data_IF_154146455052
#
_entry.id   IF_154146455052
#
_cell.length_a   1.000
_cell.length_b   1.000
_cell.length_c   1.000
_cell.angle_alpha   90.00
_cell.angle_beta   90.00
_cell.angle_gamma   90.00
#
_symmetry.space_group_name_H-M   'P 1'
#
loop_
_entity.id
_entity.type
_entity.pdbx_description
1 polymer ?
#
# COMPACT_ATOMS: atom_id res chain seq x y z
N UNK A 1 12.80 25.51 7.75
CA UNK A 1 12.48 25.35 6.78
C UNK A 1 12.98 26.39 5.92
N UNK A 2 14.00 25.76 4.57
CA UNK A 2 14.28 26.86 3.75
C UNK A 2 13.76 26.48 2.65
N UNK A 3 13.71 27.06 1.59
CA UNK A 3 13.24 26.92 -0.16
C UNK A 3 13.28 27.85 -0.73
N UNK A 4 12.66 27.70 -2.20
CA UNK A 4 12.41 28.61 -3.24
C UNK A 4 11.41 27.99 -4.24
N UNK A 5 9.73 28.40 -4.56
CA UNK A 5 8.98 27.93 -5.70
C UNK A 5 9.28 28.57 -7.01
N UNK A 6 8.94 27.83 -7.89
CA UNK A 6 9.13 28.58 -9.43
C UNK A 6 7.50 27.98 -9.74
N UNK A 7 6.81 29.25 -9.90
CA UNK A 7 5.19 29.05 -9.97
C UNK A 7 5.05 29.15 -11.77
N UNK A 8 3.84 28.50 -12.03
CA UNK A 8 3.47 28.15 -13.76
C UNK A 8 3.44 29.36 -14.19
N UNK A 9 3.09 30.69 -13.27
CA UNK A 9 2.73 32.19 -14.33
C UNK A 9 4.89 32.64 -14.29
N UNK A 10 5.90 32.09 -13.99
CA UNK A 10 7.29 32.13 -13.70
C UNK A 10 7.78 32.92 -12.58
N UNK A 11 7.09 33.39 -11.96
CA UNK A 11 6.48 34.06 -10.64
C UNK A 11 7.82 33.33 -9.36
N UNK A 12 8.41 33.91 -8.59
CA UNK A 12 9.54 32.99 -7.78
C UNK A 12 9.15 33.40 -6.63
N UNK A 13 8.95 32.45 -5.60
CA UNK A 13 8.97 32.64 -4.02
C UNK A 13 10.32 32.14 -3.27
N UNK A 14 10.86 32.94 -2.29
CA UNK A 14 11.86 32.29 -1.23
C UNK A 14 11.04 32.54 -0.07
N UNK A 15 11.30 31.54 0.57
CA UNK A 15 11.40 31.22 2.10
C UNK A 15 12.17 30.93 3.09
N UNK A 16 12.93 31.16 4.33
CA UNK A 16 13.19 31.02 5.10
C UNK A 16 12.50 31.33 6.54
N UNK A 17 12.56 29.83 7.37
CA UNK A 17 12.17 29.95 8.79
C UNK A 17 12.86 29.05 9.23
N UNK A 18 12.71 28.94 10.89
CA UNK A 18 13.20 28.27 11.99
C UNK A 18 12.12 28.10 12.90
N UNK A 19 12.16 26.93 13.33
CA UNK A 19 11.65 26.40 14.32
C UNK A 19 11.94 25.32 15.69
N UNK A 20 11.77 26.33 16.80
CA UNK A 20 12.26 25.85 18.04
C UNK A 20 10.93 24.76 19.03
N UNK A 21 11.38 23.74 19.65
CA UNK A 21 10.35 22.48 20.15
C UNK A 21 9.09 22.68 19.44
N UNK A 22 9.22 22.64 18.07
CA UNK A 22 8.27 21.98 17.53
C UNK A 22 7.31 23.26 16.88
N UNK A 23 7.74 24.44 17.52
CA UNK A 23 7.01 25.56 17.28
C UNK A 23 7.85 26.93 16.60
N UNK A 24 7.18 27.95 16.07
CA UNK A 24 7.63 29.06 15.33
C UNK A 24 8.74 29.52 16.04
N UNK A 25 9.72 30.08 15.67
CA UNK A 25 10.64 30.80 16.51
C UNK A 25 11.24 31.77 15.35
N UNK A 26 11.62 32.14 14.56
CA UNK A 26 12.25 33.15 13.52
C UNK A 26 12.22 32.86 12.11
N UNK A 27 11.43 33.83 11.30
CA UNK A 27 11.71 33.51 10.21
C UNK A 27 12.31 35.14 9.04
N UNK A 28 12.73 34.68 7.85
CA UNK A 28 13.12 36.09 6.65
C UNK A 28 11.77 36.51 6.32
N UNK A 29 11.95 37.55 6.23
CA UNK A 29 10.89 38.39 5.47
C UNK A 29 11.71 38.73 4.47
N UNK A 30 11.30 37.93 3.00
CA UNK A 30 11.89 38.03 1.77
C UNK A 30 12.25 39.51 1.03
N UNK A 31 10.49 40.44 1.46
CA UNK A 31 10.48 42.31 1.10
C UNK A 31 11.89 42.80 1.10
N UNK A 32 12.15 42.38 2.82
CA UNK A 32 12.96 43.40 3.50
C UNK A 32 14.51 42.77 3.27
N UNK A 33 14.27 41.31 3.53
CA UNK A 33 15.39 40.55 3.87
C UNK A 33 15.90 40.52 5.27
N UNK A 34 15.76 40.87 6.04
CA UNK A 34 15.44 40.65 7.68
C UNK A 34 14.80 39.85 8.19
N UNK A 35 15.40 39.17 9.07
CA UNK A 35 14.72 38.43 10.57
C UNK A 35 14.18 38.93 11.22
N UNK A 36 13.12 38.48 11.48
CA UNK A 36 11.83 38.92 12.73
C UNK A 36 11.88 37.88 13.11
N UNK A 37 11.66 38.14 14.92
CA UNK A 37 11.15 36.97 15.83
C UNK A 37 9.93 36.58 15.91
N UNK A 38 9.47 35.46 16.03
CA UNK A 38 7.96 34.71 16.20
C UNK A 38 7.94 34.82 17.36
N UNK A 39 8.94 35.03 18.49
CA UNK A 39 8.97 34.75 20.12
C UNK A 39 9.75 35.68 20.40
N UNK A 40 9.56 35.94 21.55
CA UNK A 40 10.27 36.45 22.65
C UNK A 40 11.73 36.27 22.85
N UNK A 41 11.65 35.06 22.56
CA UNK A 41 13.48 34.09 22.64
C UNK A 41 13.90 34.04 21.32
N UNK A 42 13.74 34.59 20.70
CA UNK A 42 14.60 34.80 19.34
C UNK A 42 14.82 35.72 18.76
N UNK A 43 14.39 37.27 19.62
CA UNK A 43 14.55 38.68 19.59
C UNK A 43 16.06 38.64 19.15
N UNK A 44 16.97 37.77 20.71
CA UNK A 44 18.22 38.03 20.57
C UNK A 44 19.20 37.07 19.35
N UNK A 45 18.54 36.24 18.67
CA UNK A 45 18.90 35.30 17.32
C UNK A 45 18.92 36.41 16.16
N UNK A 46 17.29 37.34 16.05
CA UNK A 46 17.25 38.02 15.11
C UNK A 46 18.25 39.81 14.73
N UNK A 47 18.04 39.87 15.99
CA UNK A 47 19.29 40.95 16.30
C UNK A 47 20.34 41.12 15.86
N UNK A 48 20.72 39.84 15.80
CA UNK A 48 22.46 39.76 15.60
C UNK A 48 22.62 39.04 14.20
N UNK A 49 21.80 38.13 13.71
CA UNK A 49 21.67 37.92 12.41
C UNK A 49 21.18 38.90 11.59
N UNK A 50 20.71 40.35 12.27
CA UNK A 50 20.55 41.43 11.29
C UNK A 50 21.80 42.39 11.48
N UNK A 51 22.15 41.93 12.39
CA UNK A 51 23.79 42.81 12.47
C UNK A 51 24.45 43.14 11.73
N UNK A 52 25.22 44.15 11.38
CA UNK A 52 25.97 44.79 10.03
C UNK A 52 27.23 43.95 9.81
N UNK A 53 27.14 43.19 10.93
CA UNK A 53 28.69 42.31 10.76
C UNK A 53 28.44 40.98 9.98
N UNK A 54 27.28 40.68 10.58
CA UNK A 54 26.71 39.02 9.91
C UNK A 54 25.68 39.09 8.46
N UNK A 55 24.55 40.22 8.71
CA UNK A 55 24.25 40.45 7.32
C UNK A 55 23.26 38.92 6.86
N UNK A 56 23.19 38.11 7.54
CA UNK A 56 22.47 36.83 7.35
C UNK A 56 21.68 37.40 6.10
N UNK A 57 20.53 37.68 6.78
CA UNK A 57 19.53 37.83 5.77
C UNK A 57 19.73 38.26 4.37
N UNK A 58 20.75 39.20 3.63
CA UNK A 58 21.58 39.40 2.34
C UNK A 58 22.03 38.27 1.73
N UNK A 59 22.88 37.52 2.95
CA UNK A 59 23.29 36.16 2.21
C UNK A 59 22.10 35.09 2.10
N UNK A 60 21.35 35.25 2.45
CA UNK A 60 20.83 34.27 1.84
C UNK A 60 19.42 34.31 1.16
N UNK A 61 19.56 35.54 1.01
CA UNK A 61 18.94 36.57 -0.17
C UNK A 61 19.71 35.84 -1.64
N UNK A 62 20.96 35.75 -1.78
CA UNK A 62 21.80 35.67 -2.89
C UNK A 62 21.35 33.85 -2.89
N UNK A 63 20.93 33.16 -1.81
CA UNK A 63 20.85 31.78 -1.87
C UNK A 63 19.76 31.56 -2.71
N UNK A 64 18.30 32.48 -2.22
CA UNK A 64 16.79 32.49 -2.70
C UNK A 64 16.93 33.07 -4.46
N UNK A 65 17.36 33.60 -4.49
CA UNK A 65 17.14 34.29 -5.96
C UNK A 65 17.81 33.95 -7.04
N UNK A 66 19.49 33.12 -6.77
CA UNK A 66 20.59 33.11 -7.34
C UNK A 66 21.02 31.99 -7.34
N UNK A 67 20.95 31.06 -6.62
CA UNK A 67 21.16 29.60 -6.27
C UNK A 67 19.87 28.74 -6.45
N UNK A 68 18.98 28.73 -5.95
CA UNK A 68 17.80 27.97 -5.18
C UNK A 68 16.98 27.91 -6.80
N UNK A 69 16.82 28.65 -7.73
CA UNK A 69 16.26 29.12 -8.63
C UNK A 69 16.75 28.43 -9.76
N UNK A 70 17.79 28.91 -10.52
CA UNK A 70 18.47 28.23 -11.28
C UNK A 70 18.69 26.68 -11.00
N UNK A 71 19.02 25.72 -9.87
CA UNK A 71 19.05 24.50 -9.35
C UNK A 71 17.60 24.21 -9.28
N UNK A 72 16.44 24.90 -9.16
CA UNK A 72 14.97 23.99 -9.11
C UNK A 72 15.14 24.05 -10.76
N UNK A 73 15.04 24.76 -11.62
CA UNK A 73 15.06 24.98 -13.42
C UNK A 73 15.62 23.39 -13.69
N UNK A 74 16.75 23.41 -13.24
CA UNK A 74 18.01 22.46 -13.44
C UNK A 74 16.86 20.67 -13.34
N UNK A 75 16.41 20.65 -11.73
CA UNK A 75 15.72 19.42 -11.08
C UNK A 75 14.52 19.42 -12.12
N UNK A 76 14.07 20.13 -12.72
CA UNK A 76 12.75 19.97 -13.21
C UNK A 76 12.98 19.02 -14.25
N UNK A 77 13.99 20.09 -15.36
CA UNK A 77 14.65 19.06 -16.56
C UNK A 77 14.79 17.91 -16.54
N UNK A 78 15.84 17.74 -15.30
CA UNK A 78 16.26 16.12 -15.45
C UNK A 78 15.70 15.60 -14.52
N UNK A 79 14.28 15.67 -13.79
CA UNK A 79 13.54 15.17 -13.29
C UNK A 79 12.19 14.61 -14.09
N UNK A 80 11.83 15.21 -14.98
CA UNK A 80 10.71 15.99 -16.02
C UNK A 80 9.75 14.53 -15.81
N UNK A 81 10.70 13.49 -16.27
CA UNK A 81 10.01 12.27 -16.80
C UNK A 81 9.47 11.51 -15.54
N UNK A 82 9.99 11.13 -14.09
CA UNK A 82 9.79 11.14 -12.69
C UNK A 82 8.50 11.94 -12.18
N UNK A 83 8.59 13.63 -12.52
CA UNK A 83 7.94 14.44 -11.74
C UNK A 83 6.47 14.30 -12.41
N UNK A 84 6.46 14.19 -14.10
CA UNK A 84 5.33 14.26 -14.90
C UNK A 84 4.81 12.71 -14.74
N UNK A 85 4.98 11.42 -14.27
CA UNK A 85 5.13 10.22 -14.53
C UNK A 85 3.12 10.13 -13.45
N UNK A 86 2.91 9.57 -14.28
CA UNK A 86 1.07 9.03 -13.29
C UNK A 86 0.98 8.03 -13.55
N UNK A 87 0.66 7.20 -12.28
CA UNK A 87 0.93 6.03 -11.79
C UNK A 87 -0.96 5.83 -11.66
N UNK A 88 -1.58 5.19 -12.08
CA UNK A 88 -2.98 4.33 -11.93
C UNK A 88 -3.22 3.95 -10.36
N UNK A 89 -4.26 4.39 -9.82
CA UNK A 89 -4.25 3.77 -8.48
C UNK A 89 -5.24 2.58 -8.22
N UNK A 90 -5.05 1.42 -7.34
CA UNK A 90 -5.76 0.48 -7.18
C UNK A 90 -6.69 0.71 -6.33
N UNK A 91 -8.01 0.38 -6.30
CA UNK A 91 -8.95 0.25 -5.45
C UNK A 91 -9.37 -0.90 -4.85
N UNK A 92 -9.71 -0.48 -3.32
CA UNK A 92 -10.41 -2.09 -3.19
C UNK A 92 -11.34 -1.27 -2.21
N UNK A 93 -12.74 -1.84 -2.33
CA UNK A 93 -13.64 -1.48 -0.92
C UNK A 93 -14.07 -3.00 -0.65
N UNK A 94 -14.47 -2.47 0.71
CA UNK A 94 -14.57 -3.71 1.81
C UNK A 94 -15.16 -3.11 2.94
N UNK A 95 -16.53 -4.04 3.79
CA UNK A 95 -16.94 -3.83 4.87
C UNK A 95 -16.44 -4.25 6.04
N UNK A 96 -17.22 -3.57 7.24
CA UNK A 96 -16.99 -4.03 8.67
C UNK A 96 -17.90 -3.55 9.58
N UNK A 97 -18.80 -4.56 10.01
CA UNK A 97 -19.58 -4.49 10.89
C UNK A 97 -19.32 -4.62 12.44
N UNK A 98 -19.82 -3.61 13.10
CA UNK A 98 -19.56 -3.92 14.55
C UNK A 98 -20.73 -2.96 15.45
N UNK A 99 -21.39 -3.73 16.14
CA UNK A 99 -22.51 -3.51 16.95
C UNK A 99 -23.75 -2.62 16.03
N UNK A 100 -24.13 -3.29 15.12
CA UNK A 100 -25.16 -3.52 13.81
C UNK A 100 -24.72 -2.11 12.88
N UNK A 101 -23.83 -1.18 13.25
CA UNK A 101 -23.26 -0.35 12.23
C UNK A 101 -22.17 -1.29 11.46
N UNK A 102 -22.26 -0.62 9.89
CA UNK A 102 -21.39 -1.00 9.22
C UNK A 102 -20.51 -0.33 8.27
N UNK A 103 -19.28 -0.30 8.73
CA UNK A 103 -18.23 0.90 7.95
C UNK A 103 -17.90 -0.03 6.51
N UNK A 104 -18.02 1.00 5.50
CA UNK A 104 -17.67 0.70 4.13
C UNK A 104 -16.30 1.74 4.26
N UNK A 105 -15.46 0.85 3.49
CA UNK A 105 -13.63 1.34 3.11
C UNK A 105 -13.37 1.25 2.16
N UNK A 106 -13.22 2.77 0.84
CA UNK A 106 -12.62 2.62 0.06
C UNK A 106 -11.32 2.92 0.35
N UNK A 107 -10.14 1.78 -0.04
CA UNK A 107 -8.94 1.77 0.33
C UNK A 107 -8.08 2.21 -1.22
N UNK A 108 -8.03 2.98 -1.51
CA UNK A 108 -7.10 3.89 -2.67
C UNK A 108 -5.28 3.64 -2.49
N UNK A 109 -4.65 3.04 -3.35
CA UNK A 109 -3.29 2.62 -3.53
C UNK A 109 -2.65 2.93 -4.67
N UNK A 110 -1.15 3.10 -4.65
CA UNK A 110 -0.65 3.04 -5.35
C UNK A 110 -0.04 4.25 -6.64
N UNK A 111 -0.85 5.38 -6.08
CA UNK A 111 -1.53 6.31 -7.26
C UNK A 111 -0.48 7.20 -6.96
N UNK A 112 0.18 8.04 -7.81
CA UNK A 112 0.91 9.43 -8.39
C UNK A 112 0.09 10.44 -9.44
N UNK A 113 0.34 11.98 -9.30
CA UNK A 113 0.67 12.25 -8.04
C UNK A 113 -0.10 12.54 -6.64
N UNK A 114 0.04 13.17 -6.02
CA UNK A 114 -0.19 13.55 -4.28
C UNK A 114 -1.79 13.22 -4.69
N UNK A 115 -2.17 15.06 -5.45
CA UNK A 115 -3.61 15.31 -5.49
C UNK A 115 -4.76 14.09 -6.35
N UNK A 116 -5.73 14.06 -5.15
CA UNK A 116 -6.31 13.31 -5.67
C UNK A 116 -8.02 13.51 -4.46
N UNK A 117 -9.13 13.14 -5.43
CA UNK A 117 -10.38 13.17 -4.65
C UNK A 117 -10.97 12.08 -4.60
N UNK A 118 -11.80 11.30 -3.87
CA UNK A 118 -12.62 10.03 -3.79
C UNK A 118 -13.16 10.47 -2.33
N UNK A 119 -14.45 9.89 -3.11
CA UNK A 119 -16.06 10.00 -2.81
C UNK A 119 -16.97 8.89 -2.42
N UNK A 120 -17.74 8.54 -1.26
CA UNK A 120 -18.73 7.49 -1.65
C UNK A 120 -20.13 8.63 -2.15
N UNK A 121 -20.95 7.57 -2.85
CA UNK A 121 -21.68 7.58 -3.50
C UNK A 121 -22.89 6.71 -3.38
N UNK A 122 -24.21 7.01 -3.11
CA UNK A 122 -25.45 6.05 -2.91
C UNK A 122 -26.20 6.32 -4.00
N UNK A 123 -26.59 5.19 -4.85
CA UNK A 123 -27.48 5.42 -6.02
C UNK A 123 -27.44 6.81 -6.95
N UNK A 124 -25.91 7.45 -7.15
CA UNK A 124 -25.61 8.56 -8.09
C UNK A 124 -25.43 9.98 -7.26
N UNK A 125 -26.18 9.46 -5.67
CA UNK A 125 -25.84 10.89 -4.84
C UNK A 125 -24.82 10.63 -4.15
N UNK A 126 -23.90 11.63 -4.08
CA UNK A 126 -22.79 11.88 -2.94
C UNK A 126 -23.25 11.93 -1.43
N UNK A 127 -22.90 11.09 -1.01
CA UNK A 127 -22.69 10.84 0.76
C UNK A 127 -21.94 11.40 1.79
N UNK A 128 -22.20 11.71 2.71
CA UNK A 128 -21.23 12.22 3.68
C UNK A 128 -20.06 11.12 4.26
N UNK A 129 -18.93 11.53 3.43
CA UNK A 129 -18.10 10.21 3.76
C UNK A 129 -17.36 10.87 5.18
N UNK A 130 -16.84 10.03 6.68
CA UNK A 130 -15.34 10.63 7.36
C UNK A 130 -13.77 10.23 6.43
N UNK A 131 -13.46 10.92 5.60
CA UNK A 131 -11.87 10.90 5.32
C UNK A 131 -11.19 10.67 6.54
N UNK A 132 -10.57 10.03 6.00
CA UNK A 132 -9.11 9.57 6.44
C UNK A 132 -8.52 11.01 6.08
N UNK A 133 -8.20 12.32 6.88
CA UNK A 133 -8.13 13.32 6.31
C UNK A 133 -6.72 13.69 5.68
N UNK A 134 -5.79 12.50 5.65
CA UNK A 134 -4.69 12.65 5.19
C UNK A 134 -4.43 11.44 3.68
N UNK A 135 -3.66 11.92 2.55
CA UNK A 135 -2.85 10.87 1.94
C UNK A 135 -1.50 10.89 2.49
N UNK A 136 -1.10 9.05 2.66
CA UNK A 136 -0.40 9.32 3.12
C UNK A 136 0.79 8.08 2.23
N UNK A 137 2.13 8.49 2.42
CA UNK A 137 2.90 8.40 1.16
C UNK A 137 3.74 6.58 1.66
N UNK A 138 3.44 6.15 0.48
CA UNK A 138 4.47 4.68 0.63
C UNK A 138 6.02 5.15 0.23
N UNK A 139 6.64 4.13 0.30
CA UNK A 139 8.21 3.91 -0.38
C UNK A 139 8.41 4.06 -1.49
N UNK A 140 7.95 4.00 -2.05
CA UNK A 140 8.29 3.28 -3.57
C UNK A 140 7.74 4.99 -4.50
N UNK A 141 7.95 5.87 -3.71
CA UNK A 141 7.07 7.58 -4.21
C UNK A 141 5.74 7.34 -4.82
N UNK A 142 5.07 6.41 -4.15
CA UNK A 142 3.66 6.39 -4.51
C UNK A 142 2.63 6.83 -3.29
N UNK A 143 0.98 7.27 -3.05
CA UNK A 143 0.61 7.97 -2.42
C UNK A 143 -0.75 6.39 -1.81
N UNK A 144 -1.27 6.71 -0.97
CA UNK A 144 -2.58 5.50 -0.46
C UNK A 144 -3.52 6.75 0.33
N UNK A 145 -4.61 6.32 0.52
CA UNK A 145 -5.54 7.08 1.15
C UNK A 145 -6.63 6.32 0.96
N UNK A 146 -7.19 6.39 2.32
CA UNK A 146 -9.02 5.44 2.99
C UNK A 146 -10.26 6.26 3.24
N UNK A 147 -11.27 6.69 2.48
CA UNK A 147 -12.03 7.02 2.60
C UNK A 147 -13.56 5.79 3.36
N UNK A 148 -14.25 6.36 4.56
CA UNK A 148 -15.19 5.12 4.84
C UNK A 148 -16.19 6.01 5.01
N UNK A 149 -17.71 5.28 4.68
CA UNK A 149 -18.86 5.64 5.38
C UNK A 149 -19.39 4.97 6.36
N UNK A 150 -20.18 5.74 7.14
CA UNK A 150 -21.01 4.63 8.30
C UNK A 150 -21.90 4.40 7.49
N UNK A 151 -22.51 3.18 7.70
CA UNK A 151 -24.02 2.95 6.74
C UNK A 151 -25.14 1.99 8.04
N UNK A 152 -26.32 2.05 7.76
CA UNK A 152 -26.73 1.22 8.50
C UNK A 152 -27.24 -0.51 7.86
N UNK A 153 -27.19 -1.71 8.60
CA UNK A 153 -27.01 -2.58 7.94
C UNK A 153 -27.97 -2.91 6.96
N UNK A 154 -29.09 -2.52 6.74
CA UNK A 154 -29.87 -2.56 5.69
C UNK A 154 -30.60 -1.77 4.29
N UNK A 155 -28.82 -0.47 4.34
CA UNK A 155 -29.10 0.59 3.84
C UNK A 155 -27.25 0.41 2.75
N UNK A 156 -26.65 -1.03 3.12
CA UNK A 156 -25.46 -1.02 2.27
C UNK A 156 -25.41 -1.01 1.01
N UNK A 157 -26.51 -1.75 0.20
CA UNK A 157 -26.62 -1.71 -1.41
C UNK A 157 -26.68 -0.44 -2.66
N UNK A 158 -26.09 -0.63 -3.24
CA UNK A 158 -26.42 1.04 -4.32
C UNK A 158 -24.74 1.84 -3.91
N UNK A 159 -24.37 1.36 -2.85
CA UNK A 159 -23.26 2.45 -2.56
C UNK A 159 -21.56 1.95 -3.60
N UNK A 160 -21.07 3.02 -3.91
CA UNK A 160 -19.67 3.02 -4.81
C UNK A 160 -19.04 3.91 -4.50
N UNK A 161 -17.76 3.54 -4.57
CA UNK A 161 -16.60 4.86 -4.04
C UNK A 161 -16.03 5.38 -5.97
N UNK A 162 -16.09 6.01 -5.44
CA UNK A 162 -15.46 7.22 -7.13
C UNK A 162 -14.28 7.60 -6.95
N UNK A 163 -13.27 7.67 -7.76
CA UNK A 163 -12.04 7.81 -7.83
C UNK A 163 -11.75 9.08 -9.21
N UNK A 164 -11.44 10.43 -8.62
CA UNK A 164 -10.73 11.21 -9.71
C UNK A 164 -9.32 11.61 -9.17
N UNK A 165 -8.35 11.36 -10.26
CA UNK A 165 -7.27 11.96 -10.27
C UNK A 165 -6.43 11.97 -11.67
N UNK A 166 -5.37 12.18 -11.61
CA UNK A 166 -4.80 12.70 -12.82
C UNK A 166 -4.34 11.98 -13.50
N UNK A 167 -4.03 10.82 -13.35
CA UNK A 167 -3.48 9.23 -13.75
C UNK A 167 -5.18 8.41 -14.43
N UNK A 168 -6.18 9.36 -14.48
CA UNK A 168 -7.44 8.57 -14.89
C UNK A 168 -8.48 9.59 -16.14
N UNK A 169 -8.30 8.53 -17.01
CA UNK A 169 -8.95 9.36 -18.52
C UNK A 169 -10.62 9.81 -17.70
N UNK A 170 -11.00 9.09 -16.69
CA UNK A 170 -12.26 9.35 -16.41
C UNK A 170 -12.69 8.51 -14.95
N UNK A 171 -13.82 9.17 -14.18
CA UNK A 171 -13.54 8.71 -12.30
C UNK A 171 -13.82 7.19 -12.57
N UNK A 172 -13.39 6.53 -11.91
CA UNK A 172 -13.20 4.89 -11.91
C UNK A 172 -14.09 4.80 -10.88
N UNK A 173 -15.29 3.97 -10.66
CA UNK A 173 -16.20 3.73 -10.33
C UNK A 173 -15.90 2.37 -9.67
N UNK A 174 -15.85 2.19 -8.24
CA UNK A 174 -15.74 0.70 -7.78
C UNK A 174 -17.11 0.39 -6.68
N UNK A 175 -18.59 -0.21 -7.24
CA UNK A 175 -19.23 -0.70 -6.57
C UNK A 175 -18.99 -1.12 -5.32
N UNK A 176 -19.64 -1.03 -4.16
CA UNK A 176 -19.39 -1.92 -2.70
C UNK A 176 -20.36 -3.39 -3.46
N UNK A 177 -19.90 -4.73 -3.36
CA UNK A 177 -20.47 -5.77 -3.52
C UNK A 177 -20.10 -6.42 -1.88
N UNK A 178 -21.57 -7.75 -1.41
CA UNK A 178 -21.06 -7.91 -0.51
C UNK A 178 -19.86 -9.04 -0.39
N UNK A 179 -18.98 -9.53 0.21
CA UNK A 179 -17.52 -10.25 0.00
C UNK A 179 -18.48 -11.64 0.19
N UNK A 180 -18.34 -12.15 -0.80
CA UNK A 180 -18.79 -13.67 -0.82
C UNK A 180 -17.99 -14.52 0.14
N UNK A 181 -18.15 -15.55 1.18
CA UNK A 181 -17.46 -16.15 1.68
C UNK A 181 -17.19 -17.10 0.75
N UNK A 182 -15.89 -17.33 0.40
CA UNK A 182 -15.21 -17.79 -0.55
C UNK A 182 -15.67 -19.74 -0.58
N UNK A 183 -16.32 -19.56 -1.75
CA UNK A 183 -17.36 -21.30 -1.61
C UNK A 183 -16.07 -22.02 -2.67
N UNK A 184 -15.01 -21.32 -3.29
CA UNK A 184 -13.45 -21.38 -3.71
C UNK A 184 -12.63 -22.60 -2.66
N UNK A 185 -12.70 -21.78 -1.07
CA UNK A 185 -12.29 -22.81 -0.22
C UNK A 185 -12.97 -24.08 -0.37
N UNK A 186 -14.44 -23.94 0.03
CA UNK A 186 -15.45 -25.51 0.37
C UNK A 186 -14.94 -26.08 -1.04
N UNK A 187 -15.15 -25.59 -1.99
CA UNK A 187 -15.01 -26.34 -3.52
C UNK A 187 -13.33 -27.22 -3.43
N UNK A 188 -12.49 -26.46 -2.99
CA UNK A 188 -11.20 -26.87 -3.35
C UNK A 188 -11.18 -28.51 -1.95
N UNK A 189 -11.87 -27.74 -0.76
CA UNK A 189 -12.16 -29.10 0.49
C UNK A 189 -12.67 -30.09 -0.03
N UNK A 190 -13.88 -29.92 -1.00
CA UNK A 190 -14.65 -30.61 -1.21
C UNK A 190 -14.37 -31.81 -2.56
N UNK A 191 -13.14 -31.47 -3.23
CA UNK A 191 -12.67 -32.07 -4.28
C UNK A 191 -11.53 -32.95 -3.53
N UNK A 192 -10.58 -32.32 -2.53
CA UNK A 192 -9.43 -33.12 -2.03
C UNK A 192 -9.73 -34.21 -1.04
N UNK A 193 -11.48 -34.11 -0.74
CA UNK A 193 -12.33 -35.14 0.15
C UNK A 193 -12.74 -36.41 -1.09
N UNK A 194 -12.98 -35.44 -2.27
CA UNK A 194 -13.41 -36.62 -3.59
C UNK A 194 -12.09 -37.97 -3.68
N UNK A 195 -11.14 -37.49 -3.97
CA UNK A 195 -9.80 -37.40 -4.38
C UNK A 195 -9.50 -38.36 -3.74
N UNK A 196 -9.58 -38.56 -1.93
CA UNK A 196 -8.93 -39.08 -1.20
C UNK A 196 -9.49 -40.46 -1.11
N UNK A 197 -11.60 -40.00 -1.11
CA UNK A 197 -12.35 -41.35 -1.19
C UNK A 197 -11.82 -42.45 -2.25
N UNK A 198 -11.59 -41.95 -3.75
CA UNK A 198 -11.76 -42.76 -4.79
C UNK A 198 -10.36 -43.96 -4.33
N UNK A 199 -9.66 -43.08 -3.97
CA UNK A 199 -8.32 -43.55 -4.00
C UNK A 199 -8.02 -44.59 -2.57
N UNK A 200 -8.87 -44.30 -1.73
CA UNK A 200 -9.21 -45.22 -0.77
C UNK A 200 -10.13 -46.67 -0.97
N UNK A 201 -10.72 -46.25 -1.89
CA UNK A 201 -11.55 -47.51 -2.64
C UNK A 201 -10.70 -48.42 -3.72
N UNK A 202 -10.44 -47.57 -4.35
CA UNK A 202 -9.06 -48.40 -5.07
C UNK A 202 -8.24 -49.09 -4.65
N UNK A 203 -7.76 -48.66 -3.19
CA UNK A 203 -6.74 -49.34 -2.74
C UNK A 203 -7.26 -50.42 -1.93
N UNK A 204 -8.29 -50.20 -1.43
CA UNK A 204 -9.06 -51.32 -0.75
C UNK A 204 -9.45 -52.50 -1.76
N UNK A 205 -10.30 -52.26 -3.15
CA UNK A 205 -10.85 -53.09 -4.47
C UNK A 205 -8.76 -53.67 -4.51
N UNK A 206 -8.17 -53.19 -4.72
CA UNK A 206 -6.60 -53.61 -5.24
C UNK A 206 -6.52 -54.95 -3.90
N UNK A 207 -6.20 -54.41 -2.83
CA UNK A 207 -5.63 -54.79 -1.58
C UNK A 207 -7.04 -56.40 -1.71
N UNK A 208 -7.95 -56.09 -1.46
CA UNK A 208 -9.17 -57.23 -1.61
C UNK A 208 -8.88 -58.68 -2.94
N UNK A 209 -8.02 -57.84 -4.09
CA UNK A 209 -7.97 -59.11 -5.33
C UNK A 209 -6.74 -59.46 -4.67
N UNK A 210 -5.89 -58.99 -4.34
CA UNK A 210 -4.37 -59.18 -3.55
C UNK A 210 -4.43 -60.19 -2.43
N UNK A 211 -5.18 -60.08 -1.60
CA UNK A 211 -5.75 -61.06 -0.43
C UNK A 211 -6.35 -62.12 -0.76
N UNK A 212 -7.37 -62.14 -2.34
CA UNK A 212 -8.06 -63.86 -2.87
C UNK A 212 -6.90 -64.67 -3.52
N UNK A 213 -5.40 -64.15 -3.47
CA UNK A 213 -4.88 -65.29 -4.09
C UNK A 213 -3.21 -66.05 -3.17
N UNK A 214 -4.07 -66.78 -2.35
CA UNK A 214 -3.21 -67.60 -1.23
C UNK A 214 -2.81 -68.52 -2.88
N UNK A 215 -1.30 -68.54 -3.06
CA UNK A 215 -0.49 -69.28 -3.87
C UNK A 215 -0.54 -70.66 -3.40
N UNK A 216 -0.54 -71.75 -3.78
CA UNK A 216 -0.42 -73.32 -3.65
C UNK A 216 1.33 -73.30 -4.22
N UNK A 217 2.25 -73.40 -3.36
CA UNK A 217 3.06 -74.22 -3.89
C UNK A 217 3.18 -75.48 -4.12
N UNK A 218 3.82 -76.23 -5.65
CA UNK A 218 3.34 -77.58 -5.74
C UNK A 218 4.60 -78.59 -5.11
N UNK A 219 3.95 -79.72 -3.99
CA UNK A 219 5.26 -80.65 -3.88
C UNK A 219 5.38 -81.53 -4.93
N UNK A 220 6.78 -81.45 -5.04
CA UNK A 220 7.07 -82.69 -5.91
C UNK A 220 7.89 -83.66 -4.97
N UNK A 221 7.38 -84.90 -5.15
CA UNK A 221 8.63 -85.69 -4.45
C UNK A 221 9.33 -86.69 -5.72
N UNK A 222 10.50 -86.78 -5.32
CA UNK A 222 11.30 -88.21 -5.80
C UNK A 222 12.25 -88.53 -4.32
N UNK A 223 11.83 -89.90 -4.29
CA UNK A 223 12.73 -90.61 -3.52
C UNK A 223 13.84 -91.16 -4.81
N UNK A 224 15.40 -91.12 -4.34
CA UNK A 224 15.55 -92.49 -3.13
C UNK A 224 17.48 -92.00 -3.29
N UNK A 225 18.09 -92.35 -2.07
CA UNK A 225 19.23 -93.13 -1.30
C UNK A 225 20.51 -92.51 -1.26
N UNK A 226 20.72 -92.34 0.60
CA UNK A 226 22.43 -92.77 0.51
C UNK A 226 23.32 -92.25 0.41
N UNK A 227 24.21 -91.53 1.68
CA UNK A 227 25.24 -91.47 1.87
C UNK A 227 25.65 -90.55 2.78
N UNK A 228 26.51 -90.94 4.28
CA UNK A 228 27.06 -90.76 5.09
C UNK A 228 27.74 -89.68 5.19
N UNK A 229 27.87 -88.63 6.19
CA UNK A 229 28.98 -88.60 7.67
C UNK A 229 29.46 -87.39 7.09
N UNK A 230 29.78 -86.41 8.52
CA UNK A 230 30.71 -85.42 9.17
C UNK A 230 31.13 -84.04 8.19
N UNK A 231 30.84 -83.51 9.57
CA UNK A 231 32.35 -82.32 10.18
C UNK A 231 32.33 -80.75 9.46
N UNK A 232 32.07 -80.27 10.57
CA UNK A 232 33.43 -79.04 10.25
C UNK A 232 33.46 -77.93 9.68
N UNK A 233 33.51 -76.61 10.14
CA UNK A 233 34.00 -75.41 10.23
C UNK A 233 34.19 -74.54 8.93
N UNK A 234 33.99 -73.24 9.16
CA UNK A 234 34.47 -72.28 9.01
C UNK A 234 33.79 -70.79 8.84
#
# INVERSE_FOLDING_TARGET
MYGCELRDDGSTRGYWQYGYDGKDFVALDTERWVYYPLTDQAQVTAQRWNSPELRVGERNKNYLENICIPWIRKYLEYGKEELERRVRPEVKVSDHSVNGVTKLHCQVHGFYPRDMDVKWQKNGMDVPSHEAKHVFPNSDGTYQIRVTVEVAAEDREGHSCHVDHASLDQTLTVKWEPQSSSNTLWIVIAFLVGVTAIAAVVGFIIWKKRSGKKTNYAQTNTLDKDGSSTSSNA
#
